data_IF_397361059545
#
_entry.id   IF_397361059545
#
_cell.length_a   1.000
_cell.length_b   1.000
_cell.length_c   1.000
_cell.angle_alpha   90.00
_cell.angle_beta   90.00
_cell.angle_gamma   90.00
#
_symmetry.space_group_name_H-M   'P 1'
#
loop_
_entity.id
_entity.type
_entity.pdbx_description
1 polymer ?
#
# COMPACT_ATOMS: atom_id res chain seq x y z
N UNK A 1 13.89 10.45 1.53
CA UNK A 1 14.07 8.99 0.78
C UNK A 1 12.97 7.97 1.50
N UNK A 2 12.10 7.27 0.82
CA UNK A 2 10.93 6.55 1.45
C UNK A 2 11.73 4.90 2.23
N UNK A 3 11.57 5.36 3.61
CA UNK A 3 11.79 3.97 4.37
C UNK A 3 11.17 2.89 4.15
N UNK A 4 11.71 1.62 4.51
CA UNK A 4 10.65 0.44 4.27
C UNK A 4 11.30 -0.44 5.61
N UNK A 5 10.55 -1.21 6.01
CA UNK A 5 10.74 -2.26 6.62
C UNK A 5 11.70 -3.30 5.91
N UNK A 6 12.68 -3.87 6.84
CA UNK A 6 13.66 -5.05 6.28
C UNK A 6 13.09 -6.45 6.55
N UNK A 7 12.55 -6.77 7.76
CA UNK A 7 12.96 -7.97 7.95
C UNK A 7 11.27 -8.33 7.76
N UNK A 8 10.90 -9.44 7.18
CA UNK A 8 10.08 -10.44 7.13
C UNK A 8 8.64 -10.32 7.93
N UNK A 9 8.96 -10.20 9.66
CA UNK A 9 8.66 -9.93 10.42
C UNK A 9 7.55 -8.28 10.16
N UNK A 10 8.04 -7.27 10.24
CA UNK A 10 8.31 -5.62 10.35
C UNK A 10 7.31 -5.64 8.69
N UNK A 11 7.82 -6.17 8.01
CA UNK A 11 6.87 -6.41 6.41
C UNK A 11 5.67 -6.87 6.86
N UNK A 12 5.47 -7.76 6.95
CA UNK A 12 4.37 -8.33 7.61
C UNK A 12 3.36 -6.96 8.98
N UNK A 13 4.01 -6.74 9.69
CA UNK A 13 3.11 -6.17 10.39
C UNK A 13 3.02 -4.75 9.62
N UNK A 14 4.07 -4.12 8.86
CA UNK A 14 3.86 -2.70 8.20
C UNK A 14 3.14 -3.01 6.93
N UNK A 15 2.77 -4.23 6.55
CA UNK A 15 1.78 -4.18 5.38
C UNK A 15 0.39 -4.13 5.95
N UNK A 16 -0.15 -4.29 6.82
CA UNK A 16 -1.19 -4.23 7.63
C UNK A 16 -1.60 -2.31 7.47
N UNK A 17 -1.07 -1.63 7.33
CA UNK A 17 -1.05 -0.46 7.33
C UNK A 17 -0.68 0.96 5.76
N UNK A 18 0.29 0.16 5.74
CA UNK A 18 1.28 0.62 3.84
C UNK A 18 1.36 -0.49 3.20
N UNK A 19 2.00 -0.48 1.86
CA UNK A 19 2.41 -1.12 1.01
C UNK A 19 3.79 -0.84 1.29
N UNK A 20 4.25 -2.04 1.71
CA UNK A 20 5.79 -2.50 2.42
C UNK A 20 6.81 -2.18 1.12
N UNK A 21 6.54 -2.35 0.13
CA UNK A 21 7.28 -2.48 -0.66
C UNK A 21 7.33 -0.90 -2.60
N UNK A 22 8.75 -0.89 -2.40
CA UNK A 22 8.58 -0.46 -3.98
C UNK A 22 8.26 -0.49 -4.87
N UNK A 23 7.19 -0.84 -5.53
CA UNK A 23 6.90 -1.98 -6.86
C UNK A 23 8.24 -1.46 -8.02
N UNK A 24 8.32 -0.76 -8.00
CA UNK A 24 9.45 -0.23 -9.22
C UNK A 24 11.00 -0.83 -9.22
N UNK A 25 11.77 -1.61 -7.44
CA UNK A 25 11.99 -2.19 -7.19
C UNK A 25 12.25 -3.60 -6.86
N UNK A 26 10.91 -3.95 -6.72
CA UNK A 26 10.55 -5.62 -6.56
C UNK A 26 11.10 -6.80 -7.56
N UNK A 27 11.83 -7.53 -7.17
CA UNK A 27 12.50 -8.77 -7.91
C UNK A 27 11.45 -10.10 -6.91
N UNK A 28 10.85 -10.63 -7.43
CA UNK A 28 10.18 -12.04 -7.32
C UNK A 28 10.27 -13.38 -8.12
N UNK A 29 9.80 -14.56 -7.55
CA UNK A 29 10.02 -15.25 -7.98
C UNK A 29 8.65 -15.60 -8.73
N UNK A 30 8.47 -16.09 -10.27
CA UNK A 30 7.49 -16.19 -10.76
C UNK A 30 6.26 -17.15 -10.21
N UNK A 31 6.79 -18.52 -9.60
CA UNK A 31 5.72 -19.11 -8.81
C UNK A 31 5.50 -18.52 -7.62
N UNK A 32 5.99 -17.95 -6.78
CA UNK A 32 5.32 -17.19 -5.94
C UNK A 32 3.78 -15.86 -6.51
N UNK A 33 3.93 -15.59 -7.63
CA UNK A 33 3.02 -15.08 -8.07
C UNK A 33 1.88 -15.55 -8.71
N UNK A 34 2.35 -16.78 -8.89
CA UNK A 34 1.70 -17.48 -9.71
C UNK A 34 0.61 -17.86 -8.56
N UNK A 35 1.41 -18.77 -7.85
CA UNK A 35 0.53 -19.44 -6.14
C UNK A 35 -0.14 -17.84 -5.55
N UNK A 36 -0.28 -16.90 -5.65
CA UNK A 36 -0.98 -15.70 -5.02
C UNK A 36 -1.98 -15.56 -6.39
N UNK A 37 -2.18 -16.35 -7.16
CA UNK A 37 -3.20 -16.06 -8.27
C UNK A 37 -2.76 -14.65 -9.10
N UNK A 38 -1.67 -14.22 -9.34
CA UNK A 38 -1.15 -13.32 -10.36
C UNK A 38 -1.46 -11.97 -9.92
N UNK A 39 -1.47 -10.96 -10.91
CA UNK A 39 -1.74 -9.47 -10.80
C UNK A 39 -3.66 -9.65 -10.91
N UNK A 40 -4.24 -8.26 -10.39
CA UNK A 40 -5.66 -8.43 -10.53
C UNK A 40 -6.21 -7.03 -10.26
N UNK A 41 -7.05 -6.50 -11.26
CA UNK A 41 -7.42 -5.12 -11.54
C UNK A 41 -8.75 -4.83 -10.57
N UNK A 42 -8.75 -5.63 -9.44
CA UNK A 42 -9.59 -6.04 -8.95
C UNK A 42 -9.86 -4.40 -7.42
N UNK A 43 -9.18 -3.37 -7.51
CA UNK A 43 -8.65 -2.46 -7.00
C UNK A 43 -7.86 -1.26 -7.29
N UNK A 44 -8.69 -0.64 -8.45
CA UNK A 44 -7.91 -0.09 -9.32
C UNK A 44 -6.59 1.05 -8.08
N UNK A 45 -5.55 1.32 -8.77
CA UNK A 45 -4.24 1.87 -7.87
C UNK A 45 -3.86 1.25 -6.39
N UNK A 46 -4.40 -0.27 -6.45
CA UNK A 46 -3.49 -0.60 -4.96
C UNK A 46 -3.54 -2.00 -5.56
N UNK A 47 -3.44 -2.65 -6.92
CA UNK A 47 -3.20 -3.62 -7.75
C UNK A 47 -1.80 -4.23 -6.85
N UNK A 48 -0.77 -4.02 -7.27
CA UNK A 48 0.82 -4.07 -6.59
C UNK A 48 0.54 -4.60 -4.97
N UNK A 49 -0.14 -3.86 -4.33
CA UNK A 49 -0.60 -3.86 -2.60
C UNK A 49 -1.49 -4.97 -2.53
N UNK A 50 -2.40 -5.41 -3.23
CA UNK A 50 -3.10 -6.30 -3.63
C UNK A 50 -2.73 -7.68 -3.50
N UNK A 51 -1.75 -7.93 -4.42
CA UNK A 51 -0.46 -9.03 -4.94
C UNK A 51 0.19 -9.05 -3.80
N UNK A 52 1.14 -8.31 -2.95
CA UNK A 52 2.22 -8.11 -1.76
C UNK A 52 0.99 -8.94 -1.06
N UNK A 53 -0.02 -8.88 -0.39
CA UNK A 53 -1.02 -9.20 0.75
C UNK A 53 -1.17 -10.46 0.56
N UNK A 54 -1.71 -10.92 -0.70
CA UNK A 54 -1.76 -12.44 -1.08
C UNK A 54 -0.58 -13.28 -1.24
N UNK A 55 0.18 -12.52 -1.60
CA UNK A 55 1.64 -13.46 -1.30
C UNK A 55 2.15 -13.52 0.06
N UNK A 56 2.38 -12.77 0.75
CA UNK A 56 2.78 -12.57 2.23
C UNK A 56 1.71 -13.86 2.88
N UNK A 57 0.27 -13.85 2.52
CA UNK A 57 -0.62 -14.94 3.32
C UNK A 57 -0.19 -16.27 2.54
N UNK A 58 0.41 -16.35 1.73
CA UNK A 58 0.60 -17.95 0.66
C UNK A 58 1.91 -18.46 1.74
N UNK A 59 2.61 -17.81 2.87
CA UNK A 59 3.95 -17.58 3.46
C UNK A 59 4.94 -17.42 2.27
N UNK A 60 4.50 -16.54 1.08
CA UNK A 60 5.95 -16.05 0.77
C UNK A 60 6.64 -15.03 1.76
N UNK A 61 7.84 -15.64 1.68
CA UNK A 61 9.10 -15.15 2.34
C UNK A 61 9.55 -13.32 1.81
N UNK A 62 9.96 -12.39 2.55
CA UNK A 62 9.68 -11.22 1.81
C UNK A 62 11.18 -10.74 2.59
N UNK A 63 12.05 -10.08 2.03
CA UNK A 63 12.90 -8.92 2.47
C UNK A 63 13.35 -7.20 1.62
N UNK A 64 13.28 -6.01 2.19
CA UNK A 64 13.58 -5.11 1.54
C UNK A 64 15.13 -5.14 1.60
N UNK A 65 16.11 -4.30 1.03
CA UNK A 65 17.67 -4.68 1.37
C UNK A 65 17.54 -2.77 1.98
N UNK A 66 18.52 -2.51 2.45
CA UNK A 66 18.59 -1.04 2.93
C UNK A 66 19.72 -0.38 1.83
N UNK A 67 20.29 -0.79 0.98
CA UNK A 67 20.55 0.08 -0.39
C UNK A 67 19.48 1.09 -1.15
N UNK A 68 19.62 2.03 -1.53
CA UNK A 68 18.87 3.28 -2.60
C UNK A 68 19.45 2.88 -3.98
N UNK A 69 18.77 1.60 -4.41
CA UNK A 69 19.08 1.15 -5.51
C UNK A 69 17.89 1.98 -6.74
N UNK A 70 17.06 2.92 -6.98
CA UNK A 70 15.94 3.55 -7.31
C UNK A 70 16.06 5.31 -7.15
N UNK A 71 16.09 6.01 -7.78
CA UNK A 71 16.12 7.24 -7.61
C UNK A 71 14.69 7.94 -8.53
N UNK A 72 13.63 8.04 -8.55
CA UNK A 72 12.43 8.05 -9.10
C UNK A 72 11.68 9.17 -8.95
N UNK A 73 11.66 9.68 -10.71
CA UNK A 73 11.33 11.42 -10.68
C UNK A 73 9.56 11.38 -9.77
N UNK A 74 9.60 12.40 -9.14
CA UNK A 74 8.27 12.66 -8.54
C UNK A 74 7.82 13.69 -9.37
N UNK A 75 6.75 13.54 -10.11
CA UNK A 75 6.00 14.95 -10.69
C UNK A 75 5.36 15.31 -10.23
N UNK A 76 4.94 17.04 -9.82
CA UNK A 76 4.15 17.77 -9.13
C UNK A 76 2.42 16.88 -9.24
N UNK A 77 1.54 16.30 -9.59
CA UNK A 77 1.03 15.61 -10.38
C UNK A 77 0.06 14.24 -9.37
N UNK A 78 1.72 14.11 -9.06
CA UNK A 78 1.24 12.98 -7.92
C UNK A 78 0.64 12.86 -6.63
N UNK A 79 0.37 14.01 -6.23
CA UNK A 79 -0.80 14.53 -4.92
C UNK A 79 -2.21 14.68 -5.61
N UNK A 80 -2.42 14.87 -6.66
CA UNK A 80 -3.40 15.21 -7.13
C UNK A 80 -4.25 13.12 -7.52
N UNK A 81 -3.24 12.50 -8.21
CA UNK A 81 -3.54 11.41 -8.76
C UNK A 81 -3.69 10.13 -7.84
N UNK A 82 -3.13 10.68 -6.51
CA UNK A 82 -4.17 10.18 -4.61
C UNK A 82 -5.10 10.27 -4.44
N UNK A 83 -5.92 11.51 -5.31
CA UNK A 83 -6.91 11.99 -4.41
C UNK A 83 -7.89 12.09 -5.35
N UNK A 84 -9.33 12.54 -4.60
CA UNK A 84 -10.84 12.41 -5.04
C UNK A 84 -11.57 10.76 -4.35
N UNK A 85 -12.97 11.18 -4.95
CA UNK A 85 -14.25 10.41 -4.59
C UNK A 85 -13.35 8.94 -4.64
N UNK A 86 -12.85 8.64 -6.15
CA UNK A 86 -12.52 7.11 -6.79
C UNK A 86 -11.47 6.63 -5.84
N UNK A 87 -10.20 7.50 -5.74
CA UNK A 87 -9.06 6.68 -4.90
C UNK A 87 -9.77 6.65 -3.45
N UNK A 88 -10.88 7.27 -3.06
CA UNK A 88 -10.92 6.86 -1.13
C UNK A 88 -11.72 5.79 -1.51
N UNK A 89 -12.68 5.26 -1.96
CA UNK A 89 -13.61 4.41 -2.46
C UNK A 89 -12.46 3.33 -3.26
N UNK A 90 -11.62 3.24 -3.58
CA UNK A 90 -10.82 2.18 -4.41
C UNK A 90 -10.49 1.58 -3.23
N UNK A 91 -9.69 2.14 -1.96
CA UNK A 91 -8.68 2.26 -1.17
C UNK A 91 -9.51 2.10 0.09
N UNK A 92 -10.64 2.28 0.04
CA UNK A 92 -11.59 1.77 1.29
C UNK A 92 -12.22 0.42 0.94
N UNK A 93 -12.42 -0.13 -0.09
CA UNK A 93 -13.02 -1.35 -0.66
C UNK A 93 -11.55 -2.30 -1.01
N UNK A 94 -10.24 -1.70 -1.01
CA UNK A 94 -9.55 -2.39 -0.51
C UNK A 94 -9.05 -2.62 0.84
N UNK A 95 -8.91 -2.05 1.33
CA UNK A 95 -8.55 -2.05 2.86
C UNK A 95 -9.96 -2.70 3.71
N UNK A 96 -10.87 -2.95 3.34
CA UNK A 96 -12.05 -3.79 3.83
C UNK A 96 -11.99 -4.99 3.78
N UNK A 97 -11.63 -5.22 2.14
CA UNK A 97 -10.77 -6.73 1.72
C UNK A 97 -9.89 -7.46 2.90
N UNK A 98 -8.90 -6.28 2.87
CA UNK A 98 -8.15 -6.21 3.84
C UNK A 98 -8.20 -7.25 5.23
N UNK A 99 -9.26 -6.29 6.11
CA UNK A 99 -9.56 -6.84 7.28
C UNK A 99 -10.49 -8.20 6.83
N UNK A 100 -11.61 -8.30 5.80
CA UNK A 100 -12.57 -9.67 5.67
C UNK A 100 -11.75 -10.73 5.42
N UNK A 101 -10.40 -10.71 5.01
CA UNK A 101 -8.93 -11.62 4.51
C UNK A 101 -8.54 -12.10 6.10
N UNK A 102 -9.05 -11.24 7.10
CA UNK A 102 -8.12 -12.00 7.94
C UNK A 102 -6.22 -11.57 8.58
N UNK A 103 -6.05 -10.96 6.93
CA UNK A 103 -5.25 -10.03 7.12
C UNK A 103 -4.96 -8.90 8.72
N UNK A 104 -6.04 -7.53 8.93
CA UNK A 104 -5.78 -6.93 9.42
C UNK A 104 -7.04 -7.08 10.87
N UNK A 105 -7.09 -6.45 11.96
CA UNK A 105 -8.08 -6.14 12.70
C UNK A 105 -9.37 -5.27 12.61
N UNK A 106 -10.53 -5.12 12.80
CA UNK A 106 -11.72 -4.26 12.68
C UNK A 106 -11.02 -2.79 13.02
N UNK A 107 -10.18 -2.64 14.43
CA UNK A 107 -9.21 -1.58 15.03
C UNK A 107 -8.11 -0.89 13.78
N UNK A 108 -7.43 -1.71 12.97
CA UNK A 108 -6.53 -1.48 12.25
C UNK A 108 -7.18 -0.52 11.07
N UNK A 109 -8.37 -1.35 10.59
CA UNK A 109 -9.09 -0.72 9.43
C UNK A 109 -10.23 0.79 10.04
N UNK A 110 -10.84 0.78 11.17
CA UNK A 110 -11.29 2.02 11.67
C UNK A 110 -10.60 3.10 11.85
N UNK A 111 -8.78 2.85 12.50
CA UNK A 111 -8.04 4.03 12.83
C UNK A 111 -6.94 3.91 11.88
N UNK A 112 -7.19 3.57 10.93
CA UNK A 112 -6.15 3.72 9.38
C UNK A 112 -6.53 4.14 8.77
N UNK A 113 -7.53 3.15 7.47
CA UNK A 113 -8.42 3.04 6.69
C UNK A 113 -9.37 4.15 6.48
N UNK A 114 -10.20 4.54 7.39
CA UNK A 114 -11.03 5.81 7.08
C UNK A 114 -10.36 6.84 7.52
N UNK A 115 -9.56 7.28 8.39
CA UNK A 115 -9.10 8.47 8.22
C UNK A 115 -8.34 8.81 7.45
N UNK A 116 -7.58 8.06 6.97
CA UNK A 116 -6.82 8.28 5.53
C UNK A 116 -8.31 8.73 4.02
N UNK A 117 -9.13 7.51 4.15
CA UNK A 117 -9.79 8.03 3.14
C UNK A 117 -10.35 9.22 3.11
N UNK A 118 -10.68 9.51 4.44
CA UNK A 118 -11.83 11.19 4.47
C UNK A 118 -10.57 11.98 4.10
N UNK A 119 -9.03 12.35 4.59
CA UNK A 119 -8.50 12.84 3.87
C UNK A 119 -7.82 12.98 2.45
N UNK A 120 -8.51 11.88 1.76
CA UNK A 120 -7.81 12.22 0.14
C UNK A 120 -9.01 12.60 -0.52
N UNK A 121 -10.73 12.51 0.14
CA UNK A 121 -11.81 13.61 -0.48
C UNK A 121 -11.53 14.92 -0.11
N UNK A 122 -10.90 15.63 1.09
CA UNK A 122 -10.27 16.93 1.26
C UNK A 122 -9.75 17.34 0.29
N UNK A 123 -10.11 18.70 -0.43
CA UNK A 123 -9.51 19.67 -0.71
C UNK A 123 -7.78 19.49 -1.26
N UNK A 124 -7.68 19.65 -2.32
CA UNK A 124 -6.16 19.41 -2.62
C UNK A 124 -5.14 20.27 -1.54
N UNK A 125 -5.61 21.34 -1.43
CA UNK A 125 -4.81 22.59 -0.77
C UNK A 125 -4.75 22.22 0.39
N UNK A 126 -6.04 21.09 1.52
CA UNK A 126 -5.89 21.08 2.97
C UNK A 126 -5.11 19.60 2.81
N UNK A 127 -5.47 18.58 1.54
CA UNK A 127 -4.27 17.50 1.69
C UNK A 127 -2.94 17.74 1.84
N UNK A 128 -2.60 18.75 1.09
CA UNK A 128 -1.14 18.84 1.07
C UNK A 128 -0.44 19.66 2.48
N UNK A 129 -1.37 20.51 2.94
CA UNK A 129 -0.69 21.06 4.41
C UNK A 129 -1.21 19.51 5.27
N UNK A 130 -1.78 18.45 5.04
CA UNK A 130 -1.76 17.42 6.23
C UNK A 130 -0.61 16.15 5.92
N UNK A 131 -0.11 16.33 4.63
CA UNK A 131 0.89 15.24 4.08
C UNK A 131 2.23 15.83 4.64
N UNK A 132 2.02 17.44 4.54
CA UNK A 132 3.90 17.87 4.87
C UNK A 132 3.89 17.85 6.48
N UNK A 133 2.48 17.68 7.44
CA UNK A 133 2.24 17.60 8.80
C UNK A 133 2.65 16.37 9.40
N UNK A 134 2.47 15.34 8.79
CA UNK A 134 2.57 14.10 8.39
C UNK A 134 4.16 13.45 8.14
N UNK A 135 4.75 14.14 7.48
CA UNK A 135 6.19 13.92 7.27
C UNK A 135 6.83 14.88 7.82
#
# INVERSE_FOLDING_TARGET
>A
NREVPLSYNDIGEFSKKRCPFNHPCVMFKKTAVEKAGGYKETYHLFEDYYLWIRMLQTGCQAQNLPDVLLYMRTPNDMYKRRGGKEYATSMLRFHWWVYKSGWTSLLDFCTGALPHSLVCVAPTTIRKIIYKALH
#
